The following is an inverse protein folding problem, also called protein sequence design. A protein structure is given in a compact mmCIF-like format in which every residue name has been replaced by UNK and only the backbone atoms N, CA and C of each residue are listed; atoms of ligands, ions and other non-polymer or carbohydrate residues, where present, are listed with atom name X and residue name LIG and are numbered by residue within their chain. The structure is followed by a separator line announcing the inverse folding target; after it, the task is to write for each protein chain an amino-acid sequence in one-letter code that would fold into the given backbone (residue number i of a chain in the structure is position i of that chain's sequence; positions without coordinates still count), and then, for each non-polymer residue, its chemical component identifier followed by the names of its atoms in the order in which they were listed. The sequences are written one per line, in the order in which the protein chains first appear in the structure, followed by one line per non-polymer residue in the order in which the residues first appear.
data_IF_813684616730
#
_entry.id   IF_813684616730
#
_cell.length_a   1.000
_cell.length_b   1.000
_cell.length_c   1.000
_cell.angle_alpha   90.00
_cell.angle_beta   90.00
_cell.angle_gamma   90.00
#
_symmetry.space_group_name_H-M   'P 1'
#
loop_
_entity.id
_entity.type
_entity.pdbx_description
1 polymer ?
#
# COMPACT_ATOMS: atom_id res chain seq x y z
N UNK A 1 9.35 4.73 13.78
CA UNK A 1 10.26 5.24 14.49
C UNK A 1 10.43 6.03 15.36
N UNK A 2 11.39 5.59 16.06
CA UNK A 2 11.22 5.88 17.76
C UNK A 2 12.15 7.46 18.44
N UNK A 3 12.86 8.30 17.02
CA UNK A 3 13.89 8.70 17.02
C UNK A 3 13.69 10.55 16.11
N UNK A 4 12.16 10.26 15.85
CA UNK A 4 12.06 11.18 15.19
C UNK A 4 12.27 11.97 13.50
N UNK A 5 13.84 10.46 12.97
CA UNK A 5 14.34 11.24 12.00
C UNK A 5 12.98 11.23 10.80
N UNK A 6 13.37 12.44 10.09
CA UNK A 6 12.72 12.57 8.62
C UNK A 6 13.80 12.95 7.45
N UNK A 7 13.33 12.79 6.75
CA UNK A 7 14.37 13.08 5.53
C UNK A 7 14.34 14.93 4.91
N UNK A 8 15.72 15.01 4.69
CA UNK A 8 16.00 16.57 3.76
C UNK A 8 14.36 17.15 3.15
N UNK A 9 14.17 16.11 2.17
CA UNK A 9 12.92 16.97 1.39
C UNK A 9 11.77 16.85 2.57
N UNK A 10 11.29 16.12 3.45
CA UNK A 10 10.12 16.10 4.04
C UNK A 10 10.64 17.30 5.02
N UNK A 11 11.49 17.00 5.66
CA UNK A 11 12.05 18.57 6.61
C UNK A 11 11.80 19.64 5.92
N UNK A 12 12.13 20.20 4.98
CA UNK A 12 11.80 21.34 4.37
C UNK A 12 10.24 21.42 3.39
N UNK A 13 9.92 20.06 3.66
CA UNK A 13 8.39 20.83 3.01
C UNK A 13 7.83 21.01 4.18
N UNK A 14 7.37 20.27 5.73
CA UNK A 14 7.12 20.65 7.08
C UNK A 14 7.59 21.81 7.02
N UNK A 15 8.81 22.86 6.81
CA UNK A 15 9.10 24.35 7.33
C UNK A 15 8.46 24.69 6.29
N UNK A 16 8.18 24.65 5.28
CA UNK A 16 7.31 25.36 4.16
C UNK A 16 5.72 25.29 4.42
N UNK A 17 5.28 24.63 5.07
CA UNK A 17 4.05 24.23 5.34
C UNK A 17 3.82 25.07 7.23
N UNK A 18 4.57 24.85 7.95
CA UNK A 18 4.42 25.13 9.57
C UNK A 18 5.37 26.00 9.40
N UNK A 19 5.94 26.92 9.06
CA UNK A 19 7.58 27.80 8.77
C UNK A 19 8.74 27.38 9.65
N UNK A 20 9.65 27.91 10.01
CA UNK A 20 11.17 27.40 10.53
C UNK A 20 11.42 26.78 12.08
N UNK A 21 10.15 27.50 12.60
CA UNK A 21 9.71 27.40 13.99
C UNK A 21 8.85 25.62 14.22
N UNK A 22 7.99 25.07 12.97
CA UNK A 22 8.24 23.83 12.83
C UNK A 22 6.46 23.96 13.77
N UNK A 23 5.51 25.05 14.19
CA UNK A 23 4.72 25.08 15.05
C UNK A 23 3.25 24.12 14.88
N UNK A 24 3.50 22.87 15.33
CA UNK A 24 2.68 21.44 15.01
C UNK A 24 1.77 21.31 16.37
N UNK A 25 0.82 21.60 16.19
CA UNK A 25 -0.37 21.23 17.53
C UNK A 25 -0.64 19.96 17.40
N UNK A 26 -0.11 19.00 17.86
CA UNK A 26 -0.40 17.11 17.62
C UNK A 26 -2.04 17.42 18.58
N UNK A 27 -2.84 16.59 18.05
CA UNK A 27 -4.36 16.49 18.56
C UNK A 27 -4.60 15.28 19.25
N UNK A 28 -4.24 14.24 20.49
CA UNK A 28 -4.47 13.18 20.42
C UNK A 28 -5.56 12.27 19.72
N UNK A 29 -5.68 11.49 19.29
CA UNK A 29 -6.91 10.70 19.06
C UNK A 29 -8.17 10.45 20.20
N UNK A 30 -9.28 10.43 19.41
CA UNK A 30 -10.22 10.24 20.11
C UNK A 30 -11.16 9.00 20.61
N UNK A 31 -10.20 8.18 19.75
CA UNK A 31 -10.52 6.53 19.56
C UNK A 31 -9.16 6.03 19.26
N UNK A 32 -8.76 5.21 19.51
CA UNK A 32 -7.87 4.27 19.45
C UNK A 32 -7.62 3.06 19.41
N UNK A 33 -7.55 1.88 18.46
CA UNK A 33 -7.69 0.08 18.40
C UNK A 33 -5.93 -0.83 17.93
N UNK A 34 -6.72 -1.23 18.42
CA UNK A 34 -5.25 -2.27 18.57
C UNK A 34 -4.88 -3.48 17.27
N UNK A 35 -5.84 -3.53 16.57
CA UNK A 35 -6.31 -4.61 15.50
C UNK A 35 -7.47 -4.07 14.86
N UNK A 36 -8.72 -3.72 15.16
CA UNK A 36 -9.83 -4.41 14.72
C UNK A 36 -10.58 -3.40 15.67
N UNK A 37 -11.91 -2.45 14.94
CA UNK A 37 -12.88 -1.99 15.54
C UNK A 37 -13.73 -1.85 14.51
N UNK A 38 -14.91 -2.32 14.96
CA UNK A 38 -16.25 -2.25 14.74
C UNK A 38 -16.92 -1.26 15.11
N UNK A 39 -17.95 -0.08 13.79
CA UNK A 39 -18.64 0.83 13.96
C UNK A 39 -20.14 0.51 13.62
N UNK A 40 -20.95 1.39 14.57
CA UNK A 40 -22.11 1.10 14.07
C UNK A 40 -22.92 2.64 13.81
N UNK A 41 -23.12 3.02 12.75
CA UNK A 41 -23.67 4.29 12.56
C UNK A 41 -24.85 4.44 11.95
N UNK A 42 -25.79 3.57 12.31
CA UNK A 42 -26.86 3.07 12.52
C UNK A 42 -27.27 2.69 11.32
N UNK A 43 -27.55 2.78 10.27
CA UNK A 43 -28.05 2.12 8.93
C UNK A 43 -26.65 1.30 7.82
N UNK A 44 -25.72 1.94 8.79
CA UNK A 44 -24.12 1.61 8.39
C UNK A 44 -23.18 1.29 9.09
N UNK A 45 -22.67 -0.35 9.08
CA UNK A 45 -21.33 -1.11 9.93
C UNK A 45 -20.25 -0.36 8.99
N UNK A 46 -19.06 -0.15 9.78
CA UNK A 46 -17.80 0.02 9.36
C UNK A 46 -17.10 -1.36 10.35
N UNK A 47 -16.31 -1.99 9.37
CA UNK A 47 -15.13 -2.63 9.99
C UNK A 47 -13.63 -1.59 9.67
N UNK A 48 -13.05 -1.13 10.69
CA UNK A 48 -11.77 -0.72 10.74
C UNK A 48 -10.62 -2.07 11.09
N UNK A 49 -9.83 -2.02 9.93
CA UNK A 49 -8.71 -2.99 10.34
C UNK A 49 -6.95 -2.46 10.11
N UNK A 50 -6.16 -2.86 11.18
CA UNK A 50 -5.07 -3.22 11.10
C UNK A 50 -4.06 -3.91 9.89
N UNK A 51 -3.83 -3.52 8.43
CA UNK A 51 -3.46 -4.19 8.01
C UNK A 51 -1.89 -4.37 7.31
N UNK A 52 -1.60 -3.47 8.14
CA UNK A 52 0.00 -3.41 7.99
C UNK A 52 0.50 -3.44 5.98
N UNK A 53 1.65 -3.63 6.03
CA UNK A 53 2.01 -3.37 4.71
C UNK A 53 3.47 -2.21 4.62
N UNK A 54 4.23 -2.33 3.32
CA UNK A 54 5.21 -1.31 3.22
C UNK A 54 4.67 -0.28 3.64
N UNK A 55 3.92 0.60 2.80
CA UNK A 55 3.81 1.99 3.29
C UNK A 55 3.78 2.13 4.28
N UNK A 56 2.94 1.80 5.73
CA UNK A 56 2.96 1.92 6.98
C UNK A 56 2.73 0.96 8.03
N UNK A 57 3.40 0.57 8.57
CA UNK A 57 2.98 -0.51 9.64
C UNK A 57 1.88 -0.80 10.18
N UNK A 58 1.17 0.57 10.27
CA UNK A 58 -0.18 0.88 10.88
C UNK A 58 -1.11 1.11 10.12
N UNK A 59 -0.78 0.80 8.86
CA UNK A 59 -1.78 0.90 7.56
C UNK A 59 -3.16 0.00 8.14
N UNK A 60 -4.02 0.93 8.26
CA UNK A 60 -5.69 0.35 8.27
C UNK A 60 -6.62 0.63 6.96
N UNK A 61 -7.34 -0.07 7.04
CA UNK A 61 -8.66 -0.14 6.08
C UNK A 61 -10.01 0.03 6.67
N UNK A 62 -10.93 0.46 6.03
CA UNK A 62 -12.08 0.45 6.57
C UNK A 62 -13.47 -0.06 5.39
N UNK A 63 -14.12 -1.15 5.72
CA UNK A 63 -14.95 -2.06 4.88
C UNK A 63 -16.13 -1.69 5.17
N UNK A 64 -17.02 -0.85 4.21
CA UNK A 64 -18.66 -0.48 4.66
C UNK A 64 -19.40 -1.66 4.15
N UNK A 65 -19.60 -2.69 4.65
CA UNK A 65 -20.28 -3.92 4.87
C UNK A 65 -21.86 -3.89 4.22
N UNK A 66 -22.69 -2.80 4.19
CA UNK A 66 -23.56 -2.36 3.46
C UNK A 66 -23.80 -2.42 2.04
N UNK A 67 -22.34 -0.81 2.05
CA UNK A 67 -22.18 -0.98 0.54
C UNK A 67 -21.45 -1.70 -0.36
N UNK A 68 -20.39 -2.54 0.30
CA UNK A 68 -19.71 -3.55 0.00
C UNK A 68 -18.50 -2.90 -0.57
N UNK A 69 -18.43 -1.77 0.02
CA UNK A 69 -16.78 -0.56 -0.21
C UNK A 69 -15.43 -0.80 0.39
N UNK A 70 -14.45 -0.74 0.28
CA UNK A 70 -13.52 -0.84 0.73
C UNK A 70 -12.31 0.13 0.71
N UNK A 71 -12.27 1.05 1.64
CA UNK A 71 -11.36 2.25 1.90
C UNK A 71 -9.96 1.63 2.07
N UNK A 72 -8.81 1.46 1.17
CA UNK A 72 -7.87 0.66 0.77
C UNK A 72 -6.52 1.83 1.92
N UNK A 73 -6.91 3.40 2.02
CA UNK A 73 -5.93 4.52 1.50
C UNK A 73 -4.61 4.37 0.89
N UNK A 74 -3.92 4.33 1.57
CA UNK A 74 -2.23 3.85 1.06
C UNK A 74 -1.71 2.64 1.08
N UNK A 75 -2.48 1.57 1.79
CA UNK A 75 -1.73 0.89 2.26
C UNK A 75 -0.79 -0.27 1.17
N UNK A 76 -1.53 0.02 -0.24
CA UNK A 76 -1.03 -0.36 -1.55
C UNK A 76 0.26 -0.09 -2.35
N UNK A 77 0.28 1.21 -1.99
CA UNK A 77 1.13 1.98 -2.14
C UNK A 77 3.05 1.31 -1.58
N UNK A 78 4.01 2.04 -2.04
CA UNK A 78 5.40 1.97 -1.57
C UNK A 78 5.91 2.46 -0.55
N UNK A 79 6.90 1.97 0.35
CA UNK A 79 7.07 3.07 1.53
C UNK A 79 7.85 3.98 0.91
N UNK A 80 7.99 5.26 1.74
CA UNK A 80 8.56 6.52 1.48
C UNK A 80 10.05 6.65 0.51
N UNK A 81 10.41 5.20 0.45
CA UNK A 81 12.04 4.98 -0.39
C UNK A 81 11.40 4.37 -1.53
N UNK A 82 10.14 4.03 -1.99
CA UNK A 82 9.95 3.37 -3.61
C UNK A 82 10.34 1.97 -3.11
N UNK A 83 9.99 1.22 -2.26
CA UNK A 83 10.08 -0.21 -2.19
C UNK A 83 8.79 -0.74 -1.68
N UNK A 84 8.96 -2.45 -2.19
CA UNK A 84 8.10 -3.20 -1.47
C UNK A 84 8.69 -4.33 -1.24
N UNK A 85 8.73 -5.09 -0.38
CA UNK A 85 8.86 -6.37 -0.08
C UNK A 85 8.49 -7.57 -0.01
N UNK A 86 8.62 -8.88 -1.03
CA UNK A 86 7.79 -9.58 -1.32
C UNK A 86 7.18 -10.40 -0.04
N UNK A 87 7.55 -10.55 1.36
CA UNK A 87 6.63 -10.69 2.40
C UNK A 87 5.59 -9.84 2.94
N UNK A 88 5.79 -8.75 3.36
CA UNK A 88 4.96 -7.90 3.32
C UNK A 88 3.84 -7.81 2.55
N UNK A 89 4.07 -7.41 0.55
CA UNK A 89 3.00 -7.58 0.30
C UNK A 89 2.22 -8.45 -0.10
N UNK A 90 2.81 -9.78 0.32
CA UNK A 90 1.70 -10.73 0.14
C UNK A 90 1.01 -10.95 1.28
N UNK A 91 1.66 -10.91 2.29
CA UNK A 91 0.50 -10.76 3.61
C UNK A 91 -0.64 -9.67 3.58
N UNK A 92 -0.53 -8.80 2.82
CA UNK A 92 -1.20 -7.66 3.08
C UNK A 92 -2.73 -7.97 1.64
N UNK A 93 -1.97 -8.92 1.03
CA UNK A 93 -3.01 -8.77 -0.18
C UNK A 93 -3.53 -10.24 0.09
N UNK A 94 -2.87 -11.00 1.09
CA UNK A 94 -3.72 -12.50 1.43
C UNK A 94 -5.28 -11.71 2.70
N UNK A 95 -4.47 -10.46 3.56
CA UNK A 95 -5.47 -9.92 4.07
C UNK A 95 -6.61 -8.94 3.43
N UNK A 96 -6.30 -8.50 2.54
CA UNK A 96 -7.43 -7.50 1.46
C UNK A 96 -8.65 -7.98 0.75
N UNK A 97 -7.94 -9.23 0.22
CA UNK A 97 -9.19 -10.44 -0.41
C UNK A 97 -10.03 -11.27 0.52
N UNK A 98 -10.15 -11.15 1.81
CA UNK A 98 -10.93 -11.51 3.15
C UNK A 98 -12.16 -10.69 2.48
N UNK A 99 -11.88 -9.87 2.20
CA UNK A 99 -13.19 -8.51 2.40
C UNK A 99 -14.09 -9.18 0.81
N UNK A 100 -15.21 -8.84 1.31
CA UNK A 100 -16.05 -8.73 0.43
C UNK A 100 -16.63 -7.64 -0.13
N UNK A 101 -15.63 -6.99 -1.11
CA UNK A 101 -15.90 -5.57 -1.72
C UNK A 101 -16.21 -5.78 -3.05
N UNK A 102 -16.81 -4.75 -3.66
CA UNK A 102 -17.47 -4.63 -4.88
C UNK A 102 -16.59 -3.02 -5.44
N UNK A 103 -16.39 -2.53 -4.73
CA UNK A 103 -15.11 -0.92 -5.11
C UNK A 103 -14.26 -0.99 -4.19
N UNK A 104 -13.41 -0.39 -3.96
CA UNK A 104 -12.10 -0.77 -3.71
C UNK A 104 -11.70 1.46 -3.94
N UNK A 105 -11.42 1.97 -2.99
CA UNK A 105 -10.73 3.15 -2.81
C UNK A 105 -9.26 3.25 -2.42
N UNK A 106 -8.88 4.12 -3.25
CA UNK A 106 -7.17 4.07 -3.04
C UNK A 106 -7.49 5.71 -2.98
N UNK A 107 -6.49 6.04 -2.06
CA UNK A 107 -6.52 7.30 -1.82
C UNK A 107 -5.68 8.81 -2.61
N UNK A 108 -5.65 8.35 -3.79
CA UNK A 108 -4.35 9.21 -5.42
C UNK A 108 -5.12 8.74 -6.57
N UNK A 109 -6.09 7.75 -6.98
CA UNK A 109 -6.93 6.78 -8.15
C UNK A 109 -8.28 6.99 -8.08
N UNK A 110 -8.58 6.83 -9.27
CA UNK A 110 -10.15 6.55 -9.20
C UNK A 110 -10.45 5.50 -8.22
N UNK A 111 -11.54 5.04 -8.30
CA UNK A 111 -11.80 3.79 -7.53
C UNK A 111 -11.85 2.47 -8.15
N UNK A 112 -11.29 1.48 -7.99
CA UNK A 112 -11.32 0.35 -8.43
C UNK A 112 -12.76 -0.60 -8.18
N UNK A 113 -13.11 -1.29 -9.42
CA UNK A 113 -13.83 -2.37 -9.63
C UNK A 113 -13.73 -3.24 -8.75
N UNK A 114 -14.02 -4.43 -8.52
CA UNK A 114 -13.59 -5.64 -8.22
C UNK A 114 -12.72 -6.43 -9.21
N UNK A 115 -13.36 -6.12 -10.67
CA UNK A 115 -12.39 -7.15 -11.51
C UNK A 115 -10.53 -6.47 -11.50
N UNK A 116 -10.99 -4.88 -11.60
CA UNK A 116 -9.96 -3.90 -11.87
C UNK A 116 -8.87 -4.39 -10.72
N UNK A 117 -9.37 -4.35 -9.31
CA UNK A 117 -8.90 -4.75 -8.29
C UNK A 117 -8.37 -5.87 -8.16
N UNK A 118 -8.39 -7.59 -8.62
CA UNK A 118 -8.12 -8.68 -8.91
C UNK A 118 -7.33 -8.59 -9.81
N UNK A 119 -7.10 -7.68 -10.77
CA UNK A 119 -5.93 -7.42 -11.78
C UNK A 119 -4.68 -6.62 -11.19
N UNK A 120 -4.93 -5.78 -10.55
CA UNK A 120 -3.86 -5.06 -9.97
C UNK A 120 -3.00 -5.91 -8.77
N UNK A 121 -3.84 -6.98 -8.06
CA UNK A 121 -3.82 -7.70 -7.06
C UNK A 121 -2.49 -9.27 -7.75
N UNK A 122 -3.33 -9.51 -8.69
CA UNK A 122 -2.36 -10.44 -10.15
C UNK A 122 -0.91 -9.69 -10.11
N UNK A 123 -1.27 -8.63 -10.82
CA UNK A 123 0.12 -8.00 -11.21
C UNK A 123 1.12 -7.97 -9.87
N UNK A 124 0.82 -7.45 -9.03
CA UNK A 124 1.86 -7.17 -7.70
C UNK A 124 2.45 -8.98 -6.65
N UNK A 125 1.05 -9.87 -7.30
CA UNK A 125 1.59 -11.33 -6.72
C UNK A 125 2.64 -11.55 -7.80
N UNK A 126 2.65 -11.70 -8.98
CA UNK A 126 3.33 -12.09 -9.93
C UNK A 126 4.85 -11.20 -9.87
N UNK A 127 4.79 -10.47 -9.87
CA UNK A 127 5.80 -9.24 -9.17
C UNK A 127 6.42 -10.13 -7.93
N UNK A 128 6.06 -10.31 -7.20
CA UNK A 128 6.36 -10.83 -5.97
C UNK A 128 6.88 -12.14 -6.11
N UNK A 129 6.59 -13.08 -7.08
CA UNK A 129 6.67 -14.52 -7.56
C UNK A 129 8.43 -13.75 -7.86
N UNK A 130 7.83 -13.45 -9.44
CA UNK A 130 9.09 -12.97 -10.39
C UNK A 130 10.52 -12.29 -9.78
N UNK A 131 10.41 -11.74 -8.53
CA UNK A 131 11.41 -11.23 -7.74
C UNK A 131 12.27 -11.93 -6.84
N UNK A 132 11.45 -12.84 -6.18
CA UNK A 132 12.09 -13.86 -5.32
C UNK A 132 12.73 -14.83 -6.33
N UNK A 133 12.28 -15.31 -7.60
CA UNK A 133 12.45 -16.03 -8.30
C UNK A 133 14.26 -15.63 -9.12
N UNK A 134 14.31 -14.45 -9.45
CA UNK A 134 15.59 -13.74 -10.30
C UNK A 134 16.27 -13.24 -9.29
N UNK A 135 15.93 -13.21 -7.53
CA UNK A 135 16.86 -12.65 -7.01
C UNK A 135 16.97 -10.98 -6.93
N UNK A 136 16.02 -10.13 -7.21
CA UNK A 136 15.43 -9.17 -7.31
C UNK A 136 16.36 -8.46 -8.97
N UNK A 137 16.39 -9.31 -9.44
CA UNK A 137 17.06 -8.94 -11.37
C UNK A 137 16.33 -8.47 -11.76
N UNK A 138 16.13 -6.80 -12.22
CA UNK A 138 15.32 -6.38 -12.59
C UNK A 138 15.19 -6.46 -14.20
N UNK A 139 15.62 -6.87 -15.20
CA UNK A 139 16.26 -7.23 -16.40
C UNK A 139 15.25 -8.44 -16.51
N UNK A 140 15.35 -9.97 -15.77
CA UNK A 140 14.70 -10.66 -15.74
C UNK A 140 13.28 -10.94 -15.44
N UNK A 141 13.32 -9.73 -14.51
CA UNK A 141 11.42 -10.14 -14.10
C UNK A 141 11.21 -8.95 -15.15
N UNK A 142 11.27 -8.01 -15.64
CA UNK A 142 10.73 -7.25 -16.73
C UNK A 142 10.63 -7.91 -17.72
N UNK A 143 11.66 -9.40 -18.38
CA UNK A 143 11.28 -9.77 -19.79
C UNK A 143 10.12 -10.92 -19.72
N UNK A 144 10.05 -11.50 -17.92
CA UNK A 144 9.12 -12.66 -17.89
C UNK A 144 7.79 -12.26 -17.82
N UNK A 145 7.79 -10.80 -16.84
CA UNK A 145 6.54 -10.16 -17.14
C UNK A 145 6.21 -9.55 -18.38
N UNK A 146 6.82 -9.26 -18.94
CA UNK A 146 6.64 -8.82 -20.37
C UNK A 146 5.86 -9.81 -21.56
N UNK A 147 6.43 -11.18 -21.04
CA UNK A 147 6.06 -12.45 -21.71
C UNK A 147 4.89 -12.81 -21.00
N UNK A 148 4.44 -12.47 -19.77
CA UNK A 148 3.44 -13.27 -19.53
C UNK A 148 2.29 -11.97 -19.59
N UNK A 149 2.29 -10.80 -19.81
CA UNK A 149 1.34 -10.07 -20.24
C UNK A 149 1.40 -9.91 -21.91
N UNK A 150 1.74 -10.49 -22.44
CA UNK A 150 1.76 -10.45 -23.63
C UNK A 150 2.63 -9.56 -24.72
N UNK A 151 3.17 -8.36 -24.27
CA UNK A 151 3.62 -6.92 -24.58
C UNK A 151 4.91 -6.27 -23.91
N UNK A 152 4.78 -4.94 -24.36
CA UNK A 152 5.56 -4.08 -23.52
C UNK A 152 5.00 -3.51 -22.52
N UNK A 153 5.81 -3.49 -21.32
CA UNK A 153 5.07 -3.03 -19.88
C UNK A 153 5.12 -1.61 -19.99
N UNK A 154 3.83 -0.96 -19.30
CA UNK A 154 3.96 0.52 -19.21
C UNK A 154 4.29 0.67 -17.79
N UNK A 155 4.64 2.52 -17.93
CA UNK A 155 4.90 2.83 -16.96
C UNK A 155 4.64 2.28 -15.53
N UNK A 156 3.34 2.06 -15.21
CA UNK A 156 2.88 1.75 -14.10
C UNK A 156 3.66 0.33 -13.33
N UNK A 157 3.86 -0.78 -14.45
CA UNK A 157 4.64 -1.90 -14.57
C UNK A 157 5.92 -1.59 -14.00
N UNK A 158 6.31 -1.00 -14.66
CA UNK A 158 7.98 -0.46 -14.87
C UNK A 158 8.10 -0.23 -13.46
N UNK A 159 7.65 0.64 -13.13
CA UNK A 159 7.72 1.41 -11.53
C UNK A 159 7.57 0.82 -10.56
N UNK A 160 6.55 -0.41 -10.55
CA UNK A 160 6.13 -1.71 -9.84
C UNK A 160 7.90 -2.41 -9.82
N UNK A 161 7.95 -2.76 -10.95
CA UNK A 161 9.39 -3.29 -10.79
C UNK A 161 10.72 -2.71 -10.34
N UNK A 162 10.70 -1.64 -10.30
CA UNK A 162 11.48 -0.75 -9.23
C UNK A 162 11.15 -0.99 -8.05
N UNK A 163 10.25 -0.74 -7.83
CA UNK A 163 9.90 -1.20 -6.29
C UNK A 163 10.25 -2.19 -5.56
N UNK A 164 10.07 -3.19 -6.29
CA UNK A 164 9.93 -4.42 -6.32
C UNK A 164 11.60 -4.79 -5.94
N UNK A 165 12.38 -4.41 -6.93
CA UNK A 165 13.68 -4.56 -7.27
C UNK A 165 14.87 -3.55 -5.86
N UNK A 166 14.08 -2.34 -5.36
CA UNK A 166 14.94 -1.49 -4.22
C UNK A 166 14.60 -2.36 -3.03
N UNK A 167 13.03 -2.96 -2.99
CA UNK A 167 13.00 -3.56 -1.90
C UNK A 167 13.71 -5.38 -1.46
N UNK A 168 14.30 -5.78 -2.21
CA UNK A 168 15.50 -6.90 -2.07
C UNK A 168 16.39 -6.23 -1.06
N UNK A 169 17.20 -5.23 -1.36
CA UNK A 169 18.01 -4.52 -0.80
C UNK A 169 18.07 -3.88 0.15
N UNK A 170 16.85 -4.18 0.51
CA UNK A 170 16.78 -3.21 2.27
C UNK A 170 16.27 -4.98 2.91
N UNK A 171 16.34 -5.99 2.43
CA UNK A 171 16.56 -7.31 3.03
C UNK A 171 17.38 -7.96 3.62
N UNK A 172 18.29 -7.91 3.67
CA UNK A 172 19.83 -7.81 3.77
C UNK A 172 20.46 -7.51 5.24
#
# INVERSE_FOLDING_TARGET
MRDGTENTFCAEMIKKEFGEQRNLTLIPPDITFKKQLELDLGEISCTIEHVGGDHARDSSVIFVREEKVLFLGDCLYPNLYNQYTVNATLLLLDQLQKYDADTYVLSHEEPLSKSEFHVYVNLLRSLCHLTWKTNGNRDRITTRLANQMGGELGPIEQMAIDCFVNGIQSSG
#
